data_IF_209882800198
#
_entry.id   IF_209882800198
#
_cell.length_a   1.000
_cell.length_b   1.000
_cell.length_c   1.000
_cell.angle_alpha   90.00
_cell.angle_beta   90.00
_cell.angle_gamma   90.00
#
_symmetry.space_group_name_H-M   'P 1'
#
loop_
_entity.id
_entity.type
_entity.pdbx_description
1 polymer ?
#
# COMPACT_ATOMS: atom_id res chain seq x y z
N UNK A 1 -22.55 -3.17 28.59
CA UNK A 1 -22.17 -4.36 27.44
C UNK A 1 -22.63 -3.83 26.36
N UNK A 2 -21.70 -3.10 25.33
CA UNK A 2 -21.66 -2.56 24.43
C UNK A 2 -22.82 -3.60 23.29
N UNK A 3 -23.60 -3.80 22.21
CA UNK A 3 -23.67 -4.56 21.21
C UNK A 3 -22.69 -4.77 20.65
N UNK A 4 -22.42 -5.83 20.23
CA UNK A 4 -21.58 -6.12 18.90
C UNK A 4 -21.93 -5.66 17.69
N UNK A 5 -21.49 -5.29 16.77
CA UNK A 5 -21.88 -4.87 15.70
C UNK A 5 -22.18 -6.16 14.25
N UNK A 6 -23.01 -5.79 13.69
CA UNK A 6 -23.43 -7.11 12.48
C UNK A 6 -22.35 -7.19 11.72
N UNK A 7 -21.48 -7.93 11.33
CA UNK A 7 -20.76 -8.45 10.65
C UNK A 7 -21.18 -8.26 9.13
N UNK A 8 -20.72 -7.68 8.32
CA UNK A 8 -20.77 -6.71 6.81
C UNK A 8 -20.78 -8.57 5.83
N UNK A 9 -22.05 -8.72 5.55
CA UNK A 9 -21.97 -9.69 5.10
C UNK A 9 -21.79 -9.46 3.46
N UNK A 10 -20.25 -10.09 3.17
CA UNK A 10 -19.79 -9.98 1.59
C UNK A 10 -20.72 -10.70 0.27
N UNK A 11 -21.18 -10.05 -0.14
CA UNK A 11 -21.78 -10.81 -1.33
C UNK A 11 -20.91 -11.76 -1.80
N UNK A 12 -21.52 -12.97 -2.08
CA UNK A 12 -20.70 -13.98 -3.14
C UNK A 12 -20.96 -13.79 -4.80
N UNK A 13 -19.35 -14.46 -5.15
CA UNK A 13 -19.31 -13.60 -6.08
C UNK A 13 -20.37 -13.81 -7.66
N UNK A 14 -21.22 -14.92 -7.05
CA UNK A 14 -22.58 -15.36 -8.27
C UNK A 14 -23.47 -14.60 -8.10
N UNK A 15 -23.57 -12.99 -7.49
CA UNK A 15 -24.63 -12.01 -7.32
C UNK A 15 -24.15 -10.64 -8.19
N UNK A 16 -23.32 -10.95 -8.86
CA UNK A 16 -23.15 -9.44 -9.29
C UNK A 16 -23.80 -9.59 -10.64
N UNK A 17 -24.52 -8.38 -10.69
CA UNK A 17 -25.57 -7.99 -12.12
C UNK A 17 -24.57 -8.34 -13.49
N UNK A 18 -25.57 -8.79 -14.62
CA UNK A 18 -24.64 -8.67 -15.46
C UNK A 18 -23.82 -7.17 -16.07
N UNK A 19 -22.86 -7.50 -16.55
CA UNK A 19 -21.92 -6.37 -17.08
C UNK A 19 -22.99 -4.92 -18.17
N UNK A 20 -23.02 -4.33 -17.60
CA UNK A 20 -23.62 -2.87 -18.38
C UNK A 20 -22.76 -2.50 -18.67
N UNK A 21 -22.65 -2.14 -19.92
CA UNK A 21 -21.32 -1.38 -21.16
C UNK A 21 -21.20 -0.39 -20.45
N UNK A 22 -21.73 0.39 -19.27
CA UNK A 22 -21.31 1.60 -18.93
C UNK A 22 -20.17 1.73 -17.54
N UNK A 23 -19.85 0.60 -17.12
CA UNK A 23 -19.04 0.18 -16.25
C UNK A 23 -18.06 1.58 -15.65
N UNK A 24 -17.91 2.60 -15.05
CA UNK A 24 -16.78 3.03 -14.62
C UNK A 24 -15.43 2.56 -14.73
N UNK A 25 -14.43 3.29 -15.73
CA UNK A 25 -13.36 2.21 -15.78
C UNK A 25 -12.39 2.78 -14.37
N UNK A 26 -11.80 1.38 -14.04
CA UNK A 26 -11.26 1.58 -12.26
C UNK A 26 -9.36 1.96 -13.32
N UNK A 27 -9.00 3.37 -12.49
CA UNK A 27 -8.33 3.93 -12.38
C UNK A 27 -6.97 3.26 -11.23
N UNK A 28 -5.59 2.93 -11.43
CA UNK A 28 -4.75 2.19 -10.40
C UNK A 28 -3.83 3.80 -10.20
N UNK A 29 -3.81 4.40 -9.27
CA UNK A 29 -2.80 5.46 -9.02
C UNK A 29 -2.26 5.24 -8.27
N UNK A 30 -0.81 4.30 -9.32
CA UNK A 30 0.81 3.98 -8.25
C UNK A 30 1.80 3.74 -10.16
N UNK A 31 2.46 3.83 -9.70
CA UNK A 31 3.49 3.41 -10.70
C UNK A 31 4.64 2.21 -10.10
N UNK A 32 3.96 1.42 -8.90
CA UNK A 32 4.24 -0.21 -8.52
C UNK A 32 3.78 -1.35 -9.34
N UNK A 33 4.51 -1.94 -10.05
CA UNK A 33 4.01 -3.48 -10.72
C UNK A 33 3.74 -4.41 -9.53
N UNK A 34 4.36 -3.98 -8.35
CA UNK A 34 3.46 -5.44 -7.63
C UNK A 34 2.02 -5.05 -7.14
N UNK A 35 1.39 -3.97 -6.94
CA UNK A 35 -0.06 -3.26 -6.66
C UNK A 35 -0.35 -3.50 -7.66
N UNK A 36 -0.27 -3.01 -9.39
CA UNK A 36 -0.73 -4.10 -10.22
C UNK A 36 -1.21 -5.46 -10.66
N UNK A 37 0.07 -5.79 -9.55
CA UNK A 37 -0.24 -7.72 -10.28
C UNK A 37 -1.42 -8.21 -8.79
N UNK A 38 -1.28 -7.38 -8.25
CA UNK A 38 -1.99 -7.50 -6.62
C UNK A 38 -3.54 -7.16 -7.32
N UNK A 39 -3.96 -6.30 -7.69
CA UNK A 39 -5.07 -5.39 -8.75
C UNK A 39 -5.63 -6.49 -9.43
N UNK A 40 -4.59 -6.92 -10.12
CA UNK A 40 -5.08 -8.04 -11.47
C UNK A 40 -5.50 -9.48 -11.05
N UNK A 41 -5.20 -9.87 -9.68
CA UNK A 41 -5.75 -10.83 -9.32
C UNK A 41 -7.16 -10.54 -8.91
N UNK A 42 -8.10 -9.71 -8.60
CA UNK A 42 -9.35 -9.55 -8.72
C UNK A 42 -9.99 -9.39 -10.52
N UNK A 43 -9.22 -10.00 -11.34
CA UNK A 43 -9.66 -10.27 -12.63
C UNK A 43 -10.88 -8.83 -12.35
N UNK A 44 -10.30 -7.67 -12.56
CA UNK A 44 -11.01 -6.16 -12.97
C UNK A 44 -10.23 -5.65 -13.65
N UNK A 45 -10.33 -5.05 -14.63
CA UNK A 45 -10.13 -4.37 -16.20
C UNK A 45 -9.23 -3.09 -15.30
N UNK A 46 -8.34 -2.09 -15.33
CA UNK A 46 -7.97 -1.07 -15.08
C UNK A 46 -7.06 -0.15 -15.49
N UNK A 47 -6.68 0.89 -15.95
CA UNK A 47 -5.68 1.40 -15.97
C UNK A 47 -4.65 2.35 -15.23
N UNK A 48 -3.80 1.74 -15.30
CA UNK A 48 -2.41 2.47 -14.50
C UNK A 48 -1.56 3.65 -14.66
N UNK A 49 -1.87 4.95 -13.57
CA UNK A 49 -1.30 5.94 -13.87
C UNK A 49 -0.51 6.16 -12.93
N UNK A 50 0.66 7.06 -13.20
CA UNK A 50 1.63 6.97 -11.62
C UNK A 50 1.02 8.63 -11.39
N UNK A 51 0.86 8.57 -9.84
CA UNK A 51 0.45 10.10 -9.20
C UNK A 51 1.97 11.14 -8.88
N UNK A 52 1.32 12.17 -9.55
CA UNK A 52 2.65 12.93 -8.91
C UNK A 52 2.24 13.61 -7.76
N UNK A 53 3.02 13.41 -6.64
CA UNK A 53 2.71 13.83 -4.90
C UNK A 53 3.98 14.49 -4.62
N UNK A 54 4.09 15.39 -3.68
CA UNK A 54 4.85 15.09 -2.29
C UNK A 54 4.45 13.95 -1.48
N UNK A 55 5.87 12.58 -1.59
CA UNK A 55 5.60 11.96 -0.81
C UNK A 55 6.44 11.78 0.86
N UNK A 56 7.15 13.41 0.74
CA UNK A 56 7.77 13.57 1.92
C UNK A 56 7.04 13.35 3.50
N UNK A 57 7.55 12.79 4.60
CA UNK A 57 6.52 12.43 5.57
C UNK A 57 6.97 13.50 6.08
N UNK A 58 5.53 13.58 7.04
CA UNK A 58 5.29 15.41 7.34
C UNK A 58 5.86 15.24 8.94
N UNK A 59 6.40 16.33 9.65
CA UNK A 59 6.84 16.10 11.21
C UNK A 59 5.93 15.87 12.04
N UNK A 60 6.06 14.94 13.00
CA UNK A 60 5.50 14.32 14.08
C UNK A 60 4.20 13.23 12.89
N UNK A 61 4.32 12.69 11.92
CA UNK A 61 3.47 11.75 10.78
C UNK A 61 3.72 10.56 11.82
N UNK A 62 2.64 9.46 12.04
CA UNK A 62 2.82 8.45 12.30
C UNK A 62 2.66 7.41 10.82
N UNK A 63 3.52 6.42 10.95
CA UNK A 63 3.34 5.24 10.27
C UNK A 63 1.93 5.57 9.06
N UNK A 64 0.83 5.06 10.09
CA UNK A 64 -0.02 4.89 9.85
C UNK A 64 -1.20 6.38 9.13
N UNK A 65 -0.63 7.52 9.70
CA UNK A 65 -0.80 8.50 9.50
C UNK A 65 -0.12 8.84 8.19
N UNK A 66 0.91 8.31 7.88
CA UNK A 66 1.74 8.77 6.99
C UNK A 66 0.95 7.96 5.40
N UNK A 67 0.79 6.68 5.46
CA UNK A 67 0.18 5.63 4.28
C UNK A 67 -1.14 5.99 3.96
N UNK A 68 -1.94 6.50 5.14
CA UNK A 68 -3.02 7.05 5.07
C UNK A 68 -3.48 8.19 4.34
N UNK A 69 -2.42 9.18 4.51
CA UNK A 69 -2.56 10.34 3.44
C UNK A 69 -1.65 10.14 2.57
N UNK A 70 -0.74 9.51 2.23
CA UNK A 70 -0.63 9.08 0.67
C UNK A 70 -1.49 8.18 -0.06
N UNK A 71 -2.20 7.83 -0.01
CA UNK A 71 -3.10 7.05 -0.47
C UNK A 71 -3.92 7.58 -0.98
N UNK A 72 -4.51 8.77 0.15
CA UNK A 72 -5.43 9.33 -0.51
C UNK A 72 -5.00 10.30 -1.34
N UNK A 73 -3.78 10.93 -1.21
CA UNK A 73 -3.25 12.17 -1.75
C UNK A 73 -3.11 11.63 -3.69
N UNK A 74 -2.50 10.17 -3.50
CA UNK A 74 -2.72 9.84 -4.52
C UNK A 74 -3.72 9.39 -5.38
N UNK A 75 -4.80 8.70 -4.83
CA UNK A 75 -6.27 8.71 -5.64
C UNK A 75 -6.41 10.05 -6.04
N UNK A 76 -6.63 11.50 -5.04
CA UNK A 76 -7.10 12.72 -5.78
C UNK A 76 -6.29 13.28 -6.56
N UNK A 77 -5.13 12.88 -6.58
CA UNK A 77 -4.63 13.87 -7.72
C UNK A 77 -4.52 13.03 -8.71
N UNK A 78 -4.80 11.77 -9.33
CA UNK A 78 -5.19 10.88 -10.40
C UNK A 78 -6.79 11.26 -10.56
N UNK A 79 -7.42 11.41 -9.49
CA UNK A 79 -8.95 11.79 -9.76
C UNK A 79 -9.26 13.10 -10.53
N UNK A 80 -8.50 14.01 -9.87
CA UNK A 80 -8.28 15.27 -10.42
C UNK A 80 -8.71 15.36 -11.88
N UNK A 81 -7.53 14.03 -12.91
CA UNK A 81 -7.52 14.75 -13.95
C UNK A 81 -8.53 13.68 -14.84
N UNK A 82 -9.25 12.72 -14.01
CA UNK A 82 -10.17 11.81 -14.42
C UNK A 82 -11.74 11.45 -13.27
N UNK A 83 -12.46 12.49 -13.19
CA UNK A 83 -13.36 12.88 -12.36
C UNK A 83 -14.51 11.30 -12.10
N UNK A 84 -14.33 11.42 -13.63
CA UNK A 84 -16.08 10.44 -13.83
C UNK A 84 -15.32 8.95 -13.98
N UNK A 85 -13.87 8.64 -13.16
CA UNK A 85 -13.49 7.15 -12.80
C UNK A 85 -13.24 6.70 -11.33
N UNK A 86 -13.90 5.41 -10.89
CA UNK A 86 -13.10 4.96 -9.62
C UNK A 86 -11.49 5.10 -9.71
N UNK A 87 -11.47 5.46 -8.72
CA UNK A 87 -9.57 5.77 -8.98
C UNK A 87 -9.13 5.43 -7.53
N UNK A 88 -8.16 4.14 -7.36
CA UNK A 88 -7.72 3.59 -6.25
C UNK A 88 -5.72 3.80 -6.03
N UNK A 89 -6.06 4.59 -5.06
CA UNK A 89 -5.05 5.19 -4.33
C UNK A 89 -4.45 4.15 -3.85
N UNK A 90 -3.35 3.61 -3.17
CA UNK A 90 -2.43 3.04 -2.30
C UNK A 90 -0.59 3.41 -2.01
N UNK A 91 -1.05 3.63 -0.84
CA UNK A 91 0.62 3.35 0.29
C UNK A 91 1.60 2.24 0.91
N UNK A 92 2.23 2.02 1.63
CA UNK A 92 2.96 1.42 2.34
C UNK A 92 4.35 1.55 2.53
N UNK A 93 4.13 1.61 4.16
CA UNK A 93 5.72 1.94 4.68
C UNK A 93 6.25 0.79 5.57
N UNK A 94 7.18 0.40 6.14
CA UNK A 94 7.54 -0.25 7.22
C UNK A 94 8.25 0.60 8.06
N UNK A 95 7.66 0.46 9.79
CA UNK A 95 7.76 1.04 10.97
C UNK A 95 8.76 -0.41 11.32
N UNK A 96 10.31 0.44 12.01
CA UNK A 96 11.25 -0.56 12.96
C UNK A 96 11.40 0.06 14.08
N UNK A 97 10.83 -0.02 15.59
CA UNK A 97 11.28 0.66 16.88
C UNK A 97 10.25 2.07 16.60
N UNK A 98 9.57 2.30 15.97
CA UNK A 98 9.21 3.82 15.97
C UNK A 98 9.92 4.48 14.57
N UNK A 99 10.68 3.66 13.85
CA UNK A 99 11.21 4.22 12.72
C UNK A 99 10.87 3.70 11.25
N UNK A 100 10.14 4.85 10.68
CA UNK A 100 9.16 4.16 9.71
C UNK A 100 10.76 4.62 8.64
N UNK A 101 10.33 2.97 7.91
CA UNK A 101 11.81 2.83 7.28
C UNK A 101 10.93 2.97 5.78
N UNK A 102 11.80 3.53 4.41
CA UNK A 102 10.94 3.54 2.90
C UNK A 102 12.17 2.46 2.47
N UNK A 103 12.04 3.11 1.04
CA UNK A 103 12.93 2.04 -0.04
C UNK A 103 14.95 2.12 0.54
N UNK A 104 15.37 1.00 0.94
CA UNK A 104 17.01 1.28 1.09
C UNK A 104 17.27 1.97 -0.36
N UNK A 105 16.71 1.99 -1.72
CA UNK A 105 17.77 2.45 -2.75
C UNK A 105 18.89 2.18 -2.68
N UNK A 106 19.84 1.38 -1.72
CA UNK A 106 21.02 0.52 -1.89
C UNK A 106 21.48 -0.07 -1.10
N UNK A 107 22.49 -1.08 -1.52
CA UNK A 107 22.85 -1.93 -0.93
C UNK A 107 23.04 -2.14 0.57
N UNK A 108 24.04 -0.67 0.95
CA UNK A 108 24.49 -0.39 2.27
C UNK A 108 23.33 -0.57 3.18
N UNK A 109 22.30 0.36 2.92
CA UNK A 109 21.34 0.87 3.61
C UNK A 109 20.25 -0.75 3.58
N UNK A 110 19.63 -1.50 2.57
CA UNK A 110 19.41 -2.64 2.89
C UNK A 110 19.97 -3.80 3.83
N UNK A 111 20.91 -3.50 3.89
CA UNK A 111 21.89 -4.43 5.12
C UNK A 111 21.46 -3.91 5.98
N UNK A 112 21.74 -2.55 6.86
CA UNK A 112 21.68 -1.55 7.41
C UNK A 112 20.28 -1.72 8.14
N UNK A 113 19.13 -1.74 7.12
CA UNK A 113 17.80 -1.79 7.73
C UNK A 113 17.26 -3.47 8.07
N UNK A 114 17.99 -4.18 7.09
CA UNK A 114 17.67 -5.54 7.65
C UNK A 114 18.45 -6.33 8.73
N UNK A 115 19.75 -5.42 9.35
CA UNK A 115 20.42 -5.97 10.53
C UNK A 115 19.57 -5.16 11.72
N UNK A 116 18.79 -3.89 11.40
CA UNK A 116 18.02 -3.39 12.81
C UNK A 116 16.68 -3.88 12.84
N UNK A 117 16.20 -4.67 11.88
CA UNK A 117 14.78 -6.14 12.04
C UNK A 117 15.24 -7.06 12.76
N UNK A 118 16.48 -7.28 12.65
CA UNK A 118 17.00 -8.58 13.06
C UNK A 118 16.39 -9.27 14.10
N UNK A 119 15.96 -9.85 14.84
CA UNK A 119 14.88 -10.13 15.95
C UNK A 119 13.90 -9.29 16.53
N UNK A 120 13.70 -8.54 15.50
CA UNK A 120 12.40 -7.14 15.49
C UNK A 120 11.23 -7.54 15.39
N UNK A 121 10.04 -7.04 15.81
CA UNK A 121 8.82 -6.93 14.59
C UNK A 121 8.95 -5.61 14.14
N UNK A 122 8.61 -5.93 13.03
CA UNK A 122 9.06 -4.67 12.06
C UNK A 122 6.83 -5.02 11.48
N UNK A 123 6.44 -3.50 11.64
CA UNK A 123 5.05 -3.37 11.21
C UNK A 123 5.00 -3.04 9.65
N UNK A 124 4.17 -3.26 9.14
CA UNK A 124 3.84 -3.07 7.22
C UNK A 124 2.65 -2.42 7.72
N UNK A 125 2.55 -1.09 7.63
CA UNK A 125 1.22 -0.41 7.46
C UNK A 125 0.93 -0.51 5.67
N UNK A 126 -0.01 -1.03 5.56
CA UNK A 126 -0.66 -0.58 4.02
C UNK A 126 -2.06 0.22 4.15
N UNK A 127 -1.73 1.49 3.22
CA UNK A 127 -3.28 2.08 3.23
C UNK A 127 -3.66 2.22 1.80
N UNK A 128 -4.88 1.41 1.34
CA UNK A 128 -6.04 2.04 -0.02
C UNK A 128 -7.65 3.21 0.14
N UNK A 129 -6.72 3.45 -0.58
CA UNK A 129 -8.00 4.58 -0.96
C UNK A 129 -8.87 4.80 -2.01
N UNK A 130 -10.03 4.69 -2.02
CA UNK A 130 -11.15 4.48 -3.21
C UNK A 130 -11.51 6.03 -3.28
N UNK A 131 -11.46 6.36 -4.51
CA UNK A 131 -12.04 8.04 -4.90
C UNK A 131 -13.31 7.07 -5.74
N UNK A 132 -14.59 7.05 -5.47
CA UNK A 132 -15.88 7.34 -5.80
C UNK A 132 -16.30 8.67 -6.78
N UNK A 133 -16.79 8.64 -8.06
CA UNK A 133 -16.97 9.76 -8.74
C UNK A 133 -18.66 10.26 -8.63
N UNK A 134 -19.12 9.25 -8.39
CA UNK A 134 -20.60 9.57 -7.83
C UNK A 134 -20.71 10.63 -6.91
N UNK A 135 -20.19 10.19 -5.78
CA UNK A 135 -20.25 11.14 -4.10
C UNK A 135 -19.42 11.81 -4.47
N UNK A 136 -18.09 11.93 -5.01
CA UNK A 136 -16.92 12.81 -5.35
C UNK A 136 -16.23 12.11 -3.63
N UNK A 137 -16.60 11.17 -3.35
CA UNK A 137 -15.97 10.99 -1.87
C UNK A 137 -14.37 10.13 -2.07
N UNK A 138 -13.42 10.21 -0.95
CA UNK A 138 -12.51 9.03 -1.16
C UNK A 138 -12.77 7.87 0.66
N UNK A 139 -13.07 7.16 0.26
CA UNK A 139 -13.01 6.13 1.83
C UNK A 139 -11.28 5.45 1.71
N UNK A 140 -10.94 5.70 2.63
CA UNK A 140 -9.68 4.80 3.06
C UNK A 140 -10.00 3.89 4.51
N UNK A 141 -9.07 2.53 3.98
CA UNK A 141 -8.73 1.75 5.01
C UNK A 141 -7.90 1.21 5.26
N UNK A 142 -6.81 1.39 6.03
CA UNK A 142 -5.44 1.06 6.85
C UNK A 142 -5.69 -0.49 7.18
N UNK A 143 -4.23 -1.70 6.70
CA UNK A 143 -4.61 -2.84 7.40
C UNK A 143 -3.30 -2.87 7.65
N UNK A 144 -2.51 -2.75 9.07
CA UNK A 144 -1.72 -3.57 9.67
C UNK A 144 -0.92 -4.50 9.61
N UNK A 145 0.49 -4.99 9.29
CA UNK A 145 0.66 -6.58 8.92
C UNK A 145 2.19 -6.52 10.15
N UNK A 146 1.90 -7.28 10.60
CA UNK A 146 2.91 -7.52 11.64
C UNK A 146 4.13 -8.87 11.58
N UNK A 147 5.44 -8.54 10.84
CA UNK A 147 6.21 -9.34 10.72
C UNK A 147 7.09 -9.68 11.59
N UNK A 148 7.43 -10.96 12.29
CA UNK A 148 8.49 -11.16 13.42
C UNK A 148 9.63 -11.89 12.58
N UNK A 149 10.54 -10.84 12.51
CA UNK A 149 11.89 -11.40 12.35
C UNK A 149 12.80 -12.33 13.02
N UNK A 150 13.40 -13.37 13.14
CA UNK A 150 14.34 -14.38 13.13
C UNK A 150 15.65 -13.67 13.51
N UNK A 151 16.09 -14.06 14.36
CA UNK A 151 17.74 -13.24 14.24
C UNK A 151 18.25 -13.73 13.30
N UNK A 152 19.24 -12.79 12.15
CA UNK A 152 20.07 -12.69 11.35
C UNK A 152 21.49 -12.56 11.90
N UNK A 153 22.37 -13.40 11.36
CA UNK A 153 23.69 -13.00 11.01
C UNK A 153 24.20 -12.32 9.81
N UNK A 154 25.08 -11.32 10.33
CA UNK A 154 25.46 -10.60 9.07
C UNK A 154 26.05 -11.25 7.78
N UNK A 155 26.33 -12.43 7.50
CA UNK A 155 26.67 -12.95 6.39
C UNK A 155 25.26 -13.50 5.32
N UNK A 156 24.10 -14.00 6.59
CA UNK A 156 23.23 -14.31 5.62
C UNK A 156 22.09 -13.06 5.34
N UNK A 157 22.45 -11.71 5.94
CA UNK A 157 21.99 -10.59 5.33
C UNK A 157 22.54 -10.49 4.09
N UNK A 158 23.70 -10.56 3.98
CA UNK A 158 24.94 -9.77 3.36
C UNK A 158 24.31 -10.62 1.39
N UNK A 159 24.56 -11.71 1.88
CA UNK A 159 24.10 -13.04 1.16
C UNK A 159 23.05 -12.75 0.57
N UNK A 160 21.48 -12.37 1.06
CA UNK A 160 20.25 -12.47 0.61
C UNK A 160 20.27 -10.58 -0.32
N UNK A 161 20.75 -9.79 0.36
CA UNK A 161 20.55 -8.59 -0.08
C UNK A 161 21.53 -8.54 -1.40
N UNK A 162 22.41 -9.07 -1.95
CA UNK A 162 23.27 -9.64 -2.63
C UNK A 162 22.82 -10.30 -4.00
N UNK A 163 21.41 -10.96 -3.44
CA UNK A 163 21.12 -12.22 -4.40
C UNK A 163 19.95 -11.34 -4.97
N UNK A 164 18.90 -11.03 -3.68
CA UNK A 164 17.62 -10.59 -4.32
C UNK A 164 17.23 -9.00 -4.73
N UNK A 165 18.40 -8.42 -4.16
CA UNK A 165 18.33 -6.96 -4.56
C UNK A 165 17.27 -6.26 -4.03
N UNK A 166 16.66 -6.40 -3.42
CA UNK A 166 15.29 -5.93 -2.56
C UNK A 166 15.48 -4.19 -2.36
N UNK A 167 15.85 -3.14 -3.38
CA UNK A 167 16.14 -1.41 -2.90
C UNK A 167 14.57 -0.89 -3.51
N UNK A 168 13.69 -1.21 -4.00
CA UNK A 168 12.64 -0.71 -4.24
C UNK A 168 11.70 -1.25 -3.20
N UNK A 169 11.45 -2.46 -2.16
CA UNK A 169 10.83 -2.87 -1.24
C UNK A 169 11.28 -1.79 0.02
N UNK A 170 9.84 -1.45 0.66
CA UNK A 170 9.97 -0.90 1.77
C UNK A 170 10.62 -1.97 3.00
N UNK A 171 11.50 -1.49 3.50
CA UNK A 171 12.17 -2.15 4.83
C UNK A 171 13.11 -3.10 4.42
N UNK A 172 13.39 -3.30 3.06
CA UNK A 172 14.18 -3.88 2.64
C UNK A 172 13.52 -5.89 2.09
#
# INVERSE_FOLDING_TARGET
MTPLRPALKVPTINQLPPKDTSMTEIVLASSSPYRAELLGRLQLDFEQIAPEIDESIAPGETADQYVCRLAREKALAVAKRYPDRIVIGSDQCSECRGQILGKPGRIDRAIEQLTDASGQRVTLSTAVAVYDPDTAHVEVALVPTHVHFRRLNRSAIERYVNLEKPLDCAGA
#
